data_IF_094304761541
#
_entry.id   IF_094304761541
#
_cell.length_a   1.000
_cell.length_b   1.000
_cell.length_c   1.000
_cell.angle_alpha   90.00
_cell.angle_beta   90.00
_cell.angle_gamma   90.00
#
_symmetry.space_group_name_H-M   'P 1'
#
loop_
_entity.id
_entity.type
_entity.pdbx_description
1 polymer ?
#
# COMPACT_ATOMS: atom_id res chain seq x y z
N UNK A 1 37.30 25.95 58.72
CA UNK A 1 37.86 26.30 57.16
C UNK A 1 37.84 25.00 56.32
N UNK A 2 36.92 24.67 55.86
CA UNK A 2 37.04 22.97 55.34
C UNK A 2 37.21 23.01 53.66
N UNK A 3 38.69 23.01 53.49
CA UNK A 3 39.35 22.34 52.26
C UNK A 3 38.29 21.27 51.41
N UNK A 4 38.12 21.94 50.53
CA UNK A 4 37.63 20.75 49.41
C UNK A 4 38.49 20.02 48.69
N UNK A 5 38.77 19.08 48.74
CA UNK A 5 39.89 18.19 47.87
C UNK A 5 39.71 17.88 46.78
N UNK A 6 40.70 18.24 45.65
CA UNK A 6 40.73 18.08 44.61
C UNK A 6 39.93 17.36 43.51
N UNK A 7 39.26 17.04 43.16
CA UNK A 7 38.71 15.43 42.62
C UNK A 7 39.76 15.26 42.12
N UNK A 8 40.35 14.00 42.57
CA UNK A 8 41.06 12.64 41.55
C UNK A 8 40.98 12.98 39.96
N UNK A 9 41.81 12.85 39.40
CA UNK A 9 41.71 12.87 37.88
C UNK A 9 41.25 11.28 37.53
N UNK A 10 39.98 11.43 36.91
CA UNK A 10 39.44 9.90 36.39
C UNK A 10 40.31 9.28 35.56
N UNK A 11 40.67 7.83 36.00
CA UNK A 11 41.29 7.11 34.98
C UNK A 11 40.46 6.97 33.56
N UNK A 12 41.67 7.00 32.28
CA UNK A 12 41.54 6.97 30.87
C UNK A 12 40.70 5.81 30.78
N UNK A 13 39.51 6.46 30.19
CA UNK A 13 38.45 5.80 29.64
C UNK A 13 37.52 5.30 30.96
N UNK A 14 37.55 5.90 31.92
CA UNK A 14 36.01 5.68 32.67
C UNK A 14 34.72 6.99 32.78
N UNK A 15 33.93 6.38 32.83
CA UNK A 15 32.37 6.93 32.57
C UNK A 15 31.84 7.30 33.77
N UNK A 16 31.52 8.98 33.75
CA UNK A 16 30.60 9.43 34.72
C UNK A 16 29.65 9.97 34.69
N UNK A 17 28.56 9.44 35.29
CA UNK A 17 27.31 10.08 35.53
C UNK A 17 27.14 11.23 36.00
N UNK A 18 26.55 12.33 35.15
CA UNK A 18 26.39 13.80 35.46
C UNK A 18 24.21 13.50 35.84
N UNK A 19 24.14 14.61 36.85
CA UNK A 19 22.55 15.11 36.76
C UNK A 19 22.64 16.40 35.89
N UNK A 20 21.43 16.38 34.98
CA UNK A 20 21.72 18.20 34.65
C UNK A 20 19.96 18.03 33.83
N UNK A 21 19.44 18.75 34.74
CA UNK A 21 18.28 19.52 34.29
C UNK A 21 17.09 17.96 34.37
N UNK A 22 17.60 17.58 35.91
CA UNK A 22 16.34 15.84 36.61
C UNK A 22 16.83 15.24 35.17
N UNK A 23 17.61 15.45 34.45
CA UNK A 23 18.11 13.87 33.83
C UNK A 23 19.49 13.83 33.34
N UNK A 24 19.96 12.39 33.51
CA UNK A 24 21.37 11.52 33.64
C UNK A 24 22.07 11.60 32.45
N UNK A 25 23.30 12.24 32.19
CA UNK A 25 24.10 11.95 31.45
C UNK A 25 25.47 11.61 31.43
N UNK A 26 25.60 10.92 30.45
CA UNK A 26 27.34 9.96 30.79
C UNK A 26 28.07 11.27 30.38
N UNK A 27 29.46 10.80 30.67
CA UNK A 27 30.42 12.00 30.34
C UNK A 27 31.57 11.59 30.32
N UNK A 28 32.54 11.41 29.33
CA UNK A 28 33.51 10.33 29.53
C UNK A 28 34.73 11.44 28.26
N UNK A 29 36.05 10.95 28.68
CA UNK A 29 37.12 11.30 27.74
C UNK A 29 37.61 9.98 27.00
N UNK A 30 37.64 9.98 25.84
CA UNK A 30 38.50 8.87 24.89
C UNK A 30 39.22 10.11 23.27
N UNK A 31 40.29 9.19 23.15
CA UNK A 31 40.86 9.69 21.92
C UNK A 31 41.40 11.16 21.84
N UNK A 32 41.20 11.58 22.90
CA UNK A 32 41.99 12.93 23.24
C UNK A 32 40.03 14.06 23.06
N UNK A 33 39.36 13.67 22.66
CA UNK A 33 38.04 13.92 22.95
C UNK A 33 37.51 13.98 24.19
N UNK A 34 36.42 15.14 24.55
CA UNK A 34 35.34 14.80 25.58
C UNK A 34 33.72 14.20 25.05
N UNK A 35 33.54 13.50 25.74
CA UNK A 35 32.24 13.06 24.99
C UNK A 35 30.66 13.33 25.87
N UNK A 36 29.83 13.95 25.62
CA UNK A 36 28.49 13.81 26.30
C UNK A 36 27.58 12.65 25.50
N UNK A 37 26.76 12.37 26.43
CA UNK A 37 26.12 11.11 26.00
C UNK A 37 24.56 11.10 26.90
N UNK A 38 23.14 11.96 26.38
CA UNK A 38 22.23 11.94 27.21
C UNK A 38 21.43 10.51 27.26
N UNK A 39 20.89 10.32 28.16
CA UNK A 39 20.71 8.54 28.45
C UNK A 39 18.52 9.13 28.76
N UNK A 40 18.59 10.33 28.29
CA UNK A 40 17.06 10.55 28.13
C UNK A 40 16.47 10.30 29.52
N UNK A 41 17.35 9.60 30.61
CA UNK A 41 16.23 9.49 31.55
C UNK A 41 16.09 9.81 32.52
N UNK A 42 15.15 10.31 33.46
CA UNK A 42 14.96 11.49 34.62
C UNK A 42 15.83 10.44 35.88
N UNK A 43 16.65 11.54 36.48
CA UNK A 43 17.51 11.18 37.98
C UNK A 43 16.36 10.74 39.20
N UNK A 44 16.02 9.35 38.37
CA UNK A 44 15.91 8.38 39.47
C UNK A 44 16.59 7.29 40.10
N UNK A 45 16.55 6.85 41.30
CA UNK A 45 17.29 5.61 41.71
C UNK A 45 17.52 4.52 40.69
N UNK A 46 15.91 3.82 40.23
CA UNK A 46 16.06 2.81 38.76
C UNK A 46 16.70 2.91 37.62
N UNK A 47 16.90 4.59 36.78
CA UNK A 47 17.35 4.98 35.89
C UNK A 47 18.96 5.13 36.39
N UNK A 48 19.22 5.63 37.13
CA UNK A 48 20.71 5.72 37.35
C UNK A 48 21.25 3.93 37.56
N UNK A 49 20.58 3.18 37.57
CA UNK A 49 21.17 1.96 37.71
C UNK A 49 21.32 1.64 36.21
N UNK A 50 20.46 1.52 35.27
CA UNK A 50 20.00 1.80 34.04
C UNK A 50 21.68 2.47 33.18
N UNK A 51 21.05 3.71 33.58
CA UNK A 51 22.80 4.46 33.18
C UNK A 51 24.28 3.97 33.53
N UNK A 52 24.16 3.35 35.03
CA UNK A 52 25.57 3.14 34.94
C UNK A 52 25.77 1.29 34.50
N UNK A 53 24.53 0.66 34.13
CA UNK A 53 24.94 -0.33 33.26
C UNK A 53 25.55 -0.13 31.90
N UNK A 54 25.01 1.32 31.27
CA UNK A 54 25.47 2.19 29.96
C UNK A 54 26.99 2.42 30.13
N UNK A 55 27.16 3.13 31.31
CA UNK A 55 28.48 3.93 31.88
C UNK A 55 29.29 2.52 31.48
N UNK A 56 29.25 1.38 31.79
CA UNK A 56 29.39 0.56 32.38
C UNK A 56 30.36 -0.58 30.54
N UNK A 57 29.03 -0.44 29.53
CA UNK A 57 29.04 -1.27 28.15
C UNK A 57 29.62 0.24 27.69
N UNK A 58 30.00 1.46 27.67
CA UNK A 58 31.19 2.24 26.62
C UNK A 58 32.70 2.02 27.65
N UNK A 59 32.64 1.72 29.15
CA UNK A 59 34.05 1.20 29.33
C UNK A 59 34.62 0.20 28.98
N UNK A 60 33.67 -0.80 28.48
CA UNK A 60 34.29 -1.96 28.57
C UNK A 60 34.78 -1.93 26.95
N UNK A 61 33.32 -1.37 25.93
CA UNK A 61 33.95 -1.10 24.52
C UNK A 61 35.32 -0.15 24.63
N UNK A 62 35.69 0.97 25.23
CA UNK A 62 37.44 1.36 25.06
C UNK A 62 37.85 0.67 25.58
N UNK A 63 37.40 -0.33 26.47
CA UNK A 63 38.81 -1.18 27.56
C UNK A 63 39.39 -2.48 25.74
N UNK A 64 38.16 -2.82 25.25
CA UNK A 64 37.92 -3.72 24.26
C UNK A 64 38.67 -3.13 22.53
N UNK A 65 38.67 -2.06 22.47
CA UNK A 65 39.01 -1.63 21.61
C UNK A 65 38.15 -1.11 20.32
N UNK A 66 37.20 -1.52 20.94
CA UNK A 66 35.56 -1.55 20.10
C UNK A 66 34.50 -0.46 20.17
N UNK A 67 35.29 0.73 20.79
CA UNK A 67 34.45 2.03 20.95
C UNK A 67 34.03 2.77 19.46
N UNK A 68 32.55 2.68 19.41
CA UNK A 68 31.79 3.77 18.19
C UNK A 68 31.79 4.83 18.71
N UNK A 69 32.94 5.70 18.41
CA UNK A 69 33.20 7.10 18.15
C UNK A 69 32.15 8.03 17.67
N UNK A 70 30.77 7.64 17.25
CA UNK A 70 29.78 7.89 16.50
C UNK A 70 28.70 8.16 17.82
N UNK A 71 28.66 7.61 18.82
CA UNK A 71 27.90 7.17 20.17
C UNK A 71 26.37 6.71 19.74
N UNK A 72 26.90 6.24 18.37
CA UNK A 72 25.59 5.79 17.91
C UNK A 72 24.74 4.43 18.55
N UNK A 73 25.08 3.57 18.84
CA UNK A 73 25.24 2.30 19.98
C UNK A 73 24.85 2.56 20.88
N UNK A 74 25.15 3.95 21.64
CA UNK A 74 25.18 4.11 23.06
C UNK A 74 23.69 4.86 23.41
N UNK A 75 23.84 5.19 22.09
CA UNK A 75 22.19 6.47 22.53
C UNK A 75 21.13 5.67 22.43
N UNK A 76 20.17 5.87 23.46
CA UNK A 76 18.41 5.22 23.66
C UNK A 76 18.33 4.95 22.08
N UNK A 77 18.05 3.84 21.73
CA UNK A 77 17.25 4.16 20.28
C UNK A 77 15.81 4.16 20.62
N UNK A 78 15.46 6.33 20.44
CA UNK A 78 14.35 6.76 20.84
C UNK A 78 13.47 6.11 19.79
N UNK A 79 11.83 5.54 20.21
CA UNK A 79 11.16 4.75 19.88
C UNK A 79 10.45 6.12 19.20
N UNK A 80 11.04 6.63 18.45
CA UNK A 80 10.64 7.86 17.26
C UNK A 80 10.64 6.66 16.08
N UNK A 81 9.28 6.18 16.21
CA UNK A 81 8.97 6.19 14.90
C UNK A 81 9.52 5.21 13.66
N UNK A 82 10.03 4.34 14.03
CA UNK A 82 10.21 3.38 12.64
C UNK A 82 8.58 3.10 13.36
N UNK A 83 8.40 3.41 12.49
CA UNK A 83 6.98 2.48 11.68
C UNK A 83 7.91 1.58 10.67
N UNK A 84 8.50 0.91 10.84
CA UNK A 84 8.59 -0.43 10.32
C UNK A 84 7.02 -0.42 9.35
N UNK A 85 6.74 0.47 7.89
CA UNK A 85 5.82 0.21 7.59
C UNK A 85 5.45 -1.30 8.10
N UNK A 86 4.38 -2.16 8.73
CA UNK A 86 3.98 -3.52 8.65
C UNK A 86 3.73 -3.59 7.41
N UNK A 87 4.41 -4.32 6.64
CA UNK A 87 4.66 -4.74 5.51
C UNK A 87 3.36 -5.54 5.41
N UNK A 88 1.83 -4.39 5.09
CA UNK A 88 0.57 -5.17 4.44
C UNK A 88 1.36 -6.15 3.90
N UNK A 89 1.10 -7.57 3.65
CA UNK A 89 1.18 -8.11 2.77
C UNK A 89 0.66 -7.64 1.55
N UNK A 90 1.66 -7.50 0.43
CA UNK A 90 1.07 -6.50 -0.53
C UNK A 90 -0.06 -7.33 -1.33
N UNK A 91 -1.23 -7.41 -1.20
CA UNK A 91 -2.32 -7.85 -1.41
C UNK A 91 -2.04 -7.89 -3.09
N UNK A 92 -2.00 -8.88 -3.98
CA UNK A 92 -2.39 -8.77 -5.34
C UNK A 92 -3.33 -8.41 -5.61
N UNK A 93 -3.13 -7.39 -7.35
CA UNK A 93 -4.65 -6.96 -7.67
C UNK A 93 -5.83 -8.55 -7.76
N UNK A 94 -5.32 -9.58 -7.93
CA UNK A 94 -5.79 -11.29 -8.65
C UNK A 94 -7.04 -11.43 -7.13
N UNK A 95 -6.03 -10.86 -6.08
CA UNK A 95 -6.29 -11.26 -4.73
C UNK A 95 -7.71 -10.49 -4.51
N UNK A 96 -7.85 -9.02 -4.57
CA UNK A 96 -8.29 -8.22 -4.73
C UNK A 96 -9.89 -8.56 -4.98
N UNK A 97 -9.82 -8.57 -6.55
CA UNK A 97 -10.23 -8.99 -7.15
C UNK A 97 -11.10 -10.10 -6.87
N UNK A 98 -10.67 -11.05 -6.68
CA UNK A 98 -11.51 -12.15 -6.46
C UNK A 98 -12.04 -11.84 -4.96
N UNK A 99 -11.86 -11.28 -3.92
CA UNK A 99 -12.78 -10.73 -2.86
C UNK A 99 -13.57 -10.05 -3.37
N UNK A 100 -13.66 -8.83 -4.22
CA UNK A 100 -14.53 -7.76 -4.59
C UNK A 100 -15.59 -8.85 -5.28
N UNK A 101 -15.32 -9.88 -6.11
CA UNK A 101 -16.03 -10.69 -6.88
C UNK A 101 -17.26 -11.06 -5.87
N UNK A 102 -16.38 -12.24 -4.83
CA UNK A 102 -17.00 -12.63 -3.69
C UNK A 102 -18.19 -11.65 -3.14
N UNK A 103 -17.80 -10.31 -2.57
CA UNK A 103 -18.97 -9.48 -2.08
C UNK A 103 -19.67 -9.09 -2.77
N UNK A 104 -19.64 -8.88 -4.61
CA UNK A 104 -20.28 -8.42 -5.18
C UNK A 104 -21.36 -9.69 -5.63
N UNK A 105 -21.03 -10.86 -5.31
CA UNK A 105 -22.26 -11.99 -6.17
C UNK A 105 -23.52 -11.68 -5.21
N UNK A 106 -24.04 -11.55 -4.20
CA UNK A 106 -25.10 -11.38 -3.62
C UNK A 106 -26.12 -10.33 -4.36
N UNK A 107 -25.33 -9.01 -4.77
CA UNK A 107 -25.79 -8.02 -5.13
C UNK A 107 -25.95 -7.88 -6.77
N UNK A 108 -25.67 -8.73 -7.65
CA UNK A 108 -25.89 -8.76 -9.04
C UNK A 108 -26.65 -9.76 -9.25
N UNK A 109 -27.42 -10.16 -10.66
CA UNK A 109 -28.15 -10.58 -11.23
C UNK A 109 -26.80 -11.50 -11.94
N UNK A 110 -27.21 -13.32 -11.86
CA UNK A 110 -26.40 -14.25 -12.08
C UNK A 110 -25.96 -13.94 -13.50
N UNK A 111 -26.39 -13.40 -14.55
CA UNK A 111 -26.54 -13.24 -15.91
C UNK A 111 -25.08 -12.07 -15.96
N UNK A 112 -25.53 -11.13 -15.24
CA UNK A 112 -24.48 -10.27 -15.50
C UNK A 112 -22.80 -10.85 -14.25
N UNK A 113 -22.41 -11.63 -13.24
CA UNK A 113 -21.96 -12.48 -12.98
C UNK A 113 -20.95 -13.44 -13.57
N UNK A 114 -21.96 -13.85 -14.68
CA UNK A 114 -21.42 -15.04 -15.68
C UNK A 114 -20.85 -14.45 -17.16
N UNK A 115 -21.55 -13.45 -17.35
CA UNK A 115 -20.70 -12.73 -18.90
C UNK A 115 -20.24 -11.39 -18.42
N UNK A 116 -20.18 -10.73 -17.44
CA UNK A 116 -19.69 -9.31 -17.21
C UNK A 116 -18.17 -9.84 -16.91
N UNK A 117 -18.31 -10.13 -14.99
CA UNK A 117 -17.60 -10.75 -14.37
C UNK A 117 -16.28 -11.55 -14.39
N UNK A 118 -17.23 -12.54 -15.21
CA UNK A 118 -16.26 -13.58 -15.60
C UNK A 118 -15.24 -13.15 -16.73
N UNK A 119 -15.68 -12.53 -18.03
CA UNK A 119 -14.83 -11.96 -18.47
C UNK A 119 -13.66 -11.17 -18.29
N UNK A 120 -14.01 -10.33 -17.35
CA UNK A 120 -13.33 -9.16 -16.58
C UNK A 120 -11.89 -10.47 -15.40
N UNK A 121 -12.48 -11.60 -15.11
CA UNK A 121 -11.62 -12.07 -14.14
C UNK A 121 -11.19 -13.18 -15.15
N UNK A 122 -11.07 -13.04 -16.64
CA UNK A 122 -10.12 -13.41 -17.63
C UNK A 122 -8.98 -12.92 -17.90
N UNK A 123 -9.33 -11.44 -18.38
CA UNK A 123 -8.78 -10.45 -18.60
C UNK A 123 -7.68 -9.84 -17.69
N UNK A 124 -7.70 -10.47 -16.57
CA UNK A 124 -7.19 -10.36 -15.19
C UNK A 124 -5.92 -10.85 -15.64
N UNK A 125 -6.55 -12.22 -15.48
CA UNK A 125 -5.51 -13.52 -16.06
C UNK A 125 -4.35 -13.05 -16.81
N UNK A 126 -4.70 -12.70 -17.64
CA UNK A 126 -3.50 -12.11 -18.81
C UNK A 126 -3.15 -10.95 -19.20
N UNK A 127 -3.04 -10.39 -17.59
CA UNK A 127 -2.51 -9.12 -17.64
C UNK A 127 -0.85 -9.83 -17.38
N UNK A 128 -0.13 -8.33 -17.66
CA UNK A 128 1.41 -8.87 -17.43
C UNK A 128 2.11 -8.66 -15.94
N UNK A 129 1.31 -7.40 -15.16
CA UNK A 129 1.43 -7.26 -13.58
C UNK A 129 0.12 -7.51 -13.04
N UNK A 130 0.48 -7.69 -11.64
CA UNK A 130 -0.82 -7.79 -10.73
C UNK A 130 -0.99 -6.89 -9.76
N UNK A 131 0.54 -5.71 -9.66
CA UNK A 131 1.01 -4.93 -8.99
C UNK A 131 -0.09 -3.87 -9.15
N UNK A 132 -0.77 -3.29 -8.06
CA UNK A 132 -1.31 -2.54 -8.23
C UNK A 132 -1.04 -1.42 -8.43
N UNK A 133 0.00 -1.00 -7.65
CA UNK A 133 1.04 0.42 -8.27
C UNK A 133 1.43 0.39 -10.14
N UNK A 134 1.46 -0.47 -10.59
CA UNK A 134 1.66 -0.21 -11.77
C UNK A 134 0.24 -0.02 -12.70
N UNK A 135 -0.40 1.02 -12.09
CA UNK A 135 -1.75 1.04 -12.72
C UNK A 135 -1.60 1.38 -13.92
N UNK A 136 -1.03 2.68 -14.56
CA UNK A 136 -0.24 2.87 -16.02
C UNK A 136 -0.35 1.80 -16.90
N UNK A 137 0.81 0.62 -16.52
CA UNK A 137 1.25 -0.03 -17.30
C UNK A 137 0.23 -0.84 -17.59
N UNK A 138 -0.97 -1.47 -16.63
CA UNK A 138 -1.78 -2.42 -16.37
C UNK A 138 -3.02 -1.61 -17.93
N UNK A 139 -3.28 -0.34 -17.61
CA UNK A 139 -4.08 0.37 -19.04
C UNK A 139 -3.90 0.65 -20.19
N UNK A 140 -2.16 0.47 -20.72
CA UNK A 140 -1.60 1.04 -21.52
C UNK A 140 -1.25 -0.71 -22.37
N UNK A 141 -1.34 -1.76 -21.58
CA UNK A 141 -1.57 -3.05 -22.05
C UNK A 141 -2.97 -3.10 -22.95
N UNK A 142 -3.95 -3.02 -21.86
CA UNK A 142 -5.83 -2.96 -21.94
C UNK A 142 -6.22 -2.41 -22.73
N UNK A 143 -5.67 -1.32 -23.36
CA UNK A 143 -6.14 -0.61 -24.47
C UNK A 143 -5.10 -1.04 -26.10
N UNK A 144 -4.09 -1.65 -25.62
CA UNK A 144 -3.53 -2.42 -26.55
C UNK A 144 -4.37 -3.87 -26.69
N UNK A 145 -4.94 -4.68 -26.18
CA UNK A 145 -5.31 -6.16 -26.33
C UNK A 145 -6.61 -6.08 -26.29
N UNK A 146 -7.34 -5.10 -25.67
CA UNK A 146 -8.92 -5.20 -25.79
C UNK A 146 -9.61 -3.91 -26.20
N UNK A 147 -10.47 -4.10 -27.11
CA UNK A 147 -11.31 -3.00 -27.87
C UNK A 147 -11.55 -2.05 -27.16
N UNK A 148 -11.65 -0.78 -27.52
CA UNK A 148 -11.21 0.25 -26.45
C UNK A 148 -12.93 0.39 -25.62
N UNK A 149 -13.66 0.26 -25.87
CA UNK A 149 -15.54 0.24 -25.45
C UNK A 149 -15.18 -0.96 -24.00
N UNK A 150 -14.48 -2.10 -24.54
CA UNK A 150 -14.29 -3.47 -23.56
C UNK A 150 -13.48 -3.37 -22.53
N UNK A 151 -12.14 -2.35 -23.33
CA UNK A 151 -11.12 -1.58 -22.37
C UNK A 151 -11.49 -0.88 -21.17
N UNK A 152 -12.28 0.10 -21.77
CA UNK A 152 -13.03 1.19 -20.58
C UNK A 152 -13.71 0.93 -19.17
N UNK A 153 -14.98 -0.20 -19.78
CA UNK A 153 -15.60 -1.18 -18.96
C UNK A 153 -15.01 -1.67 -17.86
N UNK A 154 -13.80 -1.97 -18.79
CA UNK A 154 -13.10 -3.26 -17.76
C UNK A 154 -12.01 -2.18 -16.39
N UNK A 155 -11.60 -0.99 -17.08
CA UNK A 155 -10.72 0.00 -16.19
C UNK A 155 -11.75 0.63 -15.18
N UNK A 156 -12.96 0.82 -15.95
CA UNK A 156 -14.13 0.82 -14.40
C UNK A 156 -13.88 0.25 -13.72
N UNK A 157 -13.90 -0.68 -14.01
CA UNK A 157 -14.50 -2.47 -12.78
C UNK A 157 -13.21 -2.50 -12.03
N UNK A 158 -12.01 -1.94 -12.46
CA UNK A 158 -10.89 -2.33 -11.45
C UNK A 158 -10.72 -0.82 -10.77
N UNK A 159 -11.22 0.14 -11.36
CA UNK A 159 -11.36 1.64 -9.94
C UNK A 159 -12.34 1.46 -9.24
N UNK A 160 -13.79 0.66 -9.52
CA UNK A 160 -14.55 0.52 -8.46
C UNK A 160 -14.10 -0.59 -7.66
N UNK A 161 -13.63 -2.19 -7.94
CA UNK A 161 -12.85 -2.73 -7.18
C UNK A 161 -11.48 -2.09 -5.98
N UNK A 162 -10.76 -1.53 -6.26
CA UNK A 162 -10.15 -0.62 -5.93
C UNK A 162 -10.44 0.24 -4.65
N UNK A 163 -11.92 1.17 -6.07
CA UNK A 163 -12.39 2.04 -4.17
C UNK A 163 -12.59 1.23 -3.33
N UNK A 164 -13.41 -0.05 -3.79
CA UNK A 164 -14.21 -1.34 -2.56
C UNK A 164 -12.73 -1.37 -1.93
N UNK A 165 -11.22 -1.80 -2.34
CA UNK A 165 -10.63 -2.43 -1.39
C UNK A 165 -10.17 -1.35 -0.28
N UNK A 166 -10.14 0.29 -1.02
CA UNK A 166 -9.68 1.34 -0.03
C UNK A 166 -10.82 1.27 1.07
N UNK A 167 -11.98 1.18 0.89
CA UNK A 167 -12.88 1.57 1.65
C UNK A 167 -13.00 0.07 3.02
N UNK A 168 -12.46 -1.25 2.60
CA UNK A 168 -12.42 -2.46 3.13
C UNK A 168 -11.19 -2.52 3.61
N UNK A 169 -10.10 -1.65 3.40
CA UNK A 169 -8.55 -1.61 4.42
C UNK A 169 -8.06 -2.00 4.02
N UNK A 170 -8.25 -2.55 2.77
CA UNK A 170 -7.04 -3.60 2.04
C UNK A 170 -5.74 -3.11 0.99
N UNK A 171 -6.31 -1.88 0.55
CA UNK A 171 -5.39 -1.04 0.11
C UNK A 171 -5.20 0.72 0.46
N UNK A 172 -4.27 1.07 0.99
CA UNK A 172 -4.43 2.73 1.00
C UNK A 172 -4.45 3.56 0.63
N UNK A 173 -4.67 3.56 -1.39
CA UNK A 173 -5.21 4.43 -2.09
C UNK A 173 -5.73 3.58 -3.61
N UNK A 174 -6.15 4.14 -4.11
CA UNK A 174 -6.71 3.65 -5.27
C UNK A 174 -5.90 4.27 -7.02
N UNK A 175 -5.26 3.05 -7.34
CA UNK A 175 -4.42 3.97 -8.45
C UNK A 175 -5.17 3.92 -9.81
N UNK A 176 -6.23 3.18 -10.00
CA UNK A 176 -7.09 3.60 -11.15
C UNK A 176 -8.33 4.82 -10.93
N UNK A 177 -7.84 5.74 -9.84
CA UNK A 177 -8.54 6.62 -10.10
C UNK A 177 -8.92 7.74 -10.98
N UNK A 178 -9.81 7.76 -11.52
CA UNK A 178 -9.84 8.68 -12.61
C UNK A 178 -9.56 8.53 -14.49
N UNK A 179 -8.64 7.35 -14.46
CA UNK A 179 -8.08 6.67 -15.18
C UNK A 179 -9.03 6.24 -16.37
N UNK A 180 -10.20 6.14 -16.06
CA UNK A 180 -11.58 5.74 -17.50
C UNK A 180 -11.63 7.42 -18.02
N UNK A 181 -11.91 8.28 -17.30
CA UNK A 181 -12.19 9.64 -17.94
C UNK A 181 -11.11 9.98 -19.20
N UNK A 182 -9.66 9.39 -19.25
CA UNK A 182 -9.11 9.43 -19.73
C UNK A 182 -8.96 9.16 -21.21
N UNK A 183 -10.00 7.81 -21.06
CA UNK A 183 -10.14 6.99 -22.32
C UNK A 183 -11.60 7.78 -22.87
N UNK A 184 -10.98 8.07 -24.12
CA UNK A 184 -12.03 9.21 -25.20
C UNK A 184 -12.67 7.90 -25.86
N UNK A 185 -13.51 7.54 -26.26
CA UNK A 185 -14.04 6.86 -27.52
C UNK A 185 -14.09 7.23 -28.71
N UNK A 186 -13.30 6.54 -30.00
CA UNK A 186 -13.76 7.44 -31.35
C UNK A 186 -14.97 8.04 -31.18
N UNK A 187 -15.93 8.64 -32.15
CA UNK A 187 -16.72 9.32 -32.43
C UNK A 187 -18.08 8.25 -33.38
N UNK A 188 -16.77 7.14 -34.03
CA UNK A 188 -17.34 6.08 -34.64
C UNK A 188 -18.22 5.36 -33.83
N UNK A 189 -17.29 4.79 -32.44
CA UNK A 189 -18.08 3.91 -31.66
C UNK A 189 -18.53 4.49 -30.87
N UNK A 190 -19.00 5.42 -30.82
CA UNK A 190 -20.08 6.13 -29.99
C UNK A 190 -21.56 5.30 -31.04
N UNK A 191 -21.60 5.19 -31.63
CA UNK A 191 -22.75 5.69 -32.83
C UNK A 191 -23.13 4.06 -33.26
N UNK A 192 -22.28 2.78 -32.41
CA UNK A 192 -22.83 1.36 -32.38
C UNK A 192 -23.90 1.56 -31.55
N UNK A 193 -24.05 2.42 -30.39
CA UNK A 193 -25.71 2.59 -29.93
C UNK A 193 -26.88 2.69 -30.84
N UNK A 194 -26.36 2.88 -32.26
CA UNK A 194 -27.76 2.85 -32.79
C UNK A 194 -28.25 2.02 -33.40
N UNK A 195 -29.05 1.20 -32.63
CA UNK A 195 -29.45 -0.22 -32.79
C UNK A 195 -30.90 0.39 -34.37
N UNK A 196 -30.60 -0.07 -35.22
CA UNK A 196 -30.98 -0.10 -36.63
C UNK A 196 -32.69 -0.43 -35.96
N UNK A 197 -33.83 0.23 -36.03
CA UNK A 197 -34.72 -0.59 -35.68
C UNK A 197 -35.49 -0.77 -36.41
N UNK A 198 -36.21 -2.19 -36.53
CA UNK A 198 -37.37 -2.03 -37.50
C UNK A 198 -38.26 -1.29 -38.21
N UNK A 199 -38.07 -1.13 -39.33
CA UNK A 199 -39.68 0.28 -39.92
C UNK A 199 -40.33 -0.89 -40.11
N UNK A 200 -41.82 0.14 -40.22
CA UNK A 200 -42.55 -0.58 -40.12
C UNK A 200 -43.07 -1.76 -41.23
N UNK A 201 -42.60 -1.75 -42.47
CA UNK A 201 -42.25 -2.42 -43.47
C UNK A 201 -41.24 -3.56 -43.23
N UNK A 202 -40.39 -3.59 -42.41
CA UNK A 202 -39.55 -4.45 -42.66
C UNK A 202 -40.40 -5.49 -41.34
N UNK A 203 -40.87 -4.69 -40.63
CA UNK A 203 -41.93 -5.42 -39.38
C UNK A 203 -43.21 -6.65 -40.08
N UNK A 204 -43.79 -5.88 -40.93
CA UNK A 204 -45.35 -6.32 -42.01
C UNK A 204 -43.94 -8.12 -42.62
N UNK A 205 -43.39 -7.84 -43.29
CA UNK A 205 -41.91 -8.52 -43.94
C UNK A 205 -41.81 -9.39 -43.00
N UNK A 206 -41.23 -9.60 -41.75
CA UNK A 206 -41.02 -10.30 -40.83
C UNK A 206 -42.11 -11.31 -40.34
N UNK A 207 -43.32 -10.54 -40.35
CA UNK A 207 -44.75 -11.56 -39.94
C UNK A 207 -45.38 -12.07 -40.93
N UNK A 208 -45.16 -11.46 -42.09
CA UNK A 208 -45.74 -12.41 -43.25
C UNK A 208 -44.65 -13.38 -43.58
N UNK A 209 -43.59 -13.59 -43.07
CA UNK A 209 -42.46 -14.50 -43.58
C UNK A 209 -42.38 -15.56 -42.62
N UNK A 210 -42.86 -15.24 -41.23
CA UNK A 210 -43.20 -16.00 -40.03
C UNK A 210 -44.57 -17.28 -40.23
N UNK A 211 -45.54 -15.95 -41.19
CA UNK A 211 -46.70 -17.15 -41.38
C UNK A 211 -46.80 -17.63 -42.74
N UNK A 212 -45.96 -17.41 -43.55
CA UNK A 212 -45.53 -18.72 -44.93
C UNK A 212 -44.25 -19.64 -44.05
N UNK A 213 -43.66 -19.50 -43.03
CA UNK A 213 -42.79 -20.81 -42.26
C UNK A 213 -43.58 -21.89 -42.05
N UNK A 214 -43.05 -23.01 -42.57
CA UNK A 214 -43.38 -24.28 -42.23
C UNK A 214 -43.30 -25.01 -40.92
N UNK A 215 -42.56 -24.08 -39.83
CA UNK A 215 -42.07 -24.53 -38.59
C UNK A 215 -42.58 -23.43 -37.90
N UNK A 216 -42.95 -22.21 -38.20
CA UNK A 216 -43.84 -20.76 -37.23
C UNK A 216 -44.85 -20.20 -37.15
N UNK A 217 -45.89 -20.73 -38.65
CA UNK A 217 -47.00 -20.11 -38.91
C UNK A 217 -48.11 -19.86 -38.03
N UNK A 218 -48.04 -20.83 -37.09
CA UNK A 218 -49.10 -20.89 -35.27
C UNK A 218 -48.24 -19.60 -34.79
N UNK A 219 -47.16 -19.05 -34.87
CA UNK A 219 -47.12 -17.40 -34.03
C UNK A 219 -47.98 -16.21 -35.10
N UNK A 220 -48.35 -16.53 -35.90
CA UNK A 220 -49.21 -15.51 -36.72
C UNK A 220 -50.88 -15.62 -36.84
N UNK A 221 -51.08 -16.87 -36.07
CA UNK A 221 -52.62 -17.24 -36.34
C UNK A 221 -53.07 -16.15 -34.83
#
# INVERSE_FOLDING_TARGET
MYSKEKPSKANKGSVQIKSSNNRLQLVFSFGGKRHYLSTGYPDTSQYQKLAQMKATEIEKDIFYERFDETLAKYKPKSALNTITPISTPKISLTEIWAKYVEWKRPQCAPSTMKNQYQAYSAYLKRLPTHDQDRANEIRDYVLQTIPINSAKRFIVALNSCCNWATRSGLITSNPFQGMSAEIKLPKSEKMEDDINPFSSAERDQIIEAFGKNRYYEYYTS
#
